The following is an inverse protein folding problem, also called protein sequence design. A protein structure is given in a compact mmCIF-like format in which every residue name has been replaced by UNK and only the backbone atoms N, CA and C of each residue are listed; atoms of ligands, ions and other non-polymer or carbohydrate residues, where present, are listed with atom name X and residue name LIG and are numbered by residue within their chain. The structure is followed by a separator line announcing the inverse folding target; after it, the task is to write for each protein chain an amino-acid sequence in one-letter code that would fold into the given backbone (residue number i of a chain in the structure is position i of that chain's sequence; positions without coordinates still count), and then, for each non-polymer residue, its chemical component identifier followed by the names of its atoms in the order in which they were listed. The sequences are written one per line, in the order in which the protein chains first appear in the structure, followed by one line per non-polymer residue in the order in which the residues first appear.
data_IF_164984177215
#
_entry.id   IF_164984177215
#
_cell.length_a   1.000
_cell.length_b   1.000
_cell.length_c   1.000
_cell.angle_alpha   90.00
_cell.angle_beta   90.00
_cell.angle_gamma   90.00
#
_symmetry.space_group_name_H-M   'P 1'
#
loop_
_entity.id
_entity.type
_entity.pdbx_description
1 polymer ?
#
# COMPACT_ATOMS: atom_id res chain seq x y z
N UNK A 1 -15.85 3.56 21.83
CA UNK A 1 -16.23 4.53 20.20
C UNK A 1 -14.63 5.62 19.62
N UNK A 2 -13.73 6.19 20.78
CA UNK A 2 -12.64 6.52 20.29
C UNK A 2 -11.98 5.52 19.61
N UNK A 3 -11.61 4.13 19.61
CA UNK A 3 -10.73 3.68 18.52
C UNK A 3 -11.48 3.78 17.34
N UNK A 4 -12.60 3.52 17.17
CA UNK A 4 -13.17 3.27 15.55
C UNK A 4 -12.81 4.54 14.60
N UNK A 5 -12.58 5.93 15.69
CA UNK A 5 -12.26 7.01 14.66
C UNK A 5 -11.14 6.64 14.56
N UNK A 6 -10.25 6.53 15.44
CA UNK A 6 -8.41 6.14 14.90
C UNK A 6 -8.23 5.26 13.71
N UNK A 7 -9.34 4.46 13.88
CA UNK A 7 -8.67 3.54 12.38
C UNK A 7 -9.84 4.32 11.13
N UNK A 8 -10.91 4.82 11.14
CA UNK A 8 -11.28 5.51 10.11
C UNK A 8 -10.11 6.62 10.01
N UNK A 9 -9.67 7.43 10.91
CA UNK A 9 -8.60 8.53 10.32
C UNK A 9 -7.67 7.67 9.54
N UNK A 10 -6.45 6.31 10.06
CA UNK A 10 -6.06 5.74 9.41
C UNK A 10 -6.43 4.87 7.75
N UNK A 11 -7.55 4.98 7.85
CA UNK A 11 -8.46 4.59 6.18
C UNK A 11 -8.05 5.76 5.40
N UNK A 12 -8.63 6.92 6.04
CA UNK A 12 -8.20 8.52 5.10
C UNK A 12 -6.64 8.53 4.98
N UNK A 13 -5.83 8.32 6.03
CA UNK A 13 -4.20 8.91 5.87
C UNK A 13 -3.68 7.67 4.91
N UNK A 14 -4.08 6.22 4.51
CA UNK A 14 -3.75 5.30 3.59
C UNK A 14 -4.44 5.74 2.71
N UNK A 15 -5.43 6.33 2.11
CA UNK A 15 -5.81 6.38 1.07
C UNK A 15 -5.25 7.31 0.05
N UNK A 16 -5.39 8.48 1.17
CA UNK A 16 -4.24 9.91 0.80
C UNK A 16 -2.74 9.09 -0.07
N UNK A 17 -2.27 8.50 1.08
CA UNK A 17 -0.80 7.68 0.87
C UNK A 17 -1.03 6.60 -0.57
N UNK A 18 -1.94 6.32 -0.87
CA UNK A 18 -2.22 5.51 -1.59
C UNK A 18 -2.16 6.27 -3.08
N UNK A 19 -2.96 7.30 -3.10
CA UNK A 19 -3.30 8.16 -4.20
C UNK A 19 -1.64 8.68 -4.43
N UNK A 20 -1.17 9.27 -3.71
CA UNK A 20 0.04 10.14 -3.97
C UNK A 20 1.08 8.44 -4.71
N UNK A 21 1.09 7.14 -4.16
CA UNK A 21 1.89 6.76 -4.97
C UNK A 21 1.57 5.90 -5.98
N UNK A 22 0.40 6.09 -6.36
CA UNK A 22 -0.22 5.46 -7.70
C UNK A 22 0.20 7.12 -8.66
N UNK A 23 0.06 8.39 -8.01
CA UNK A 23 0.16 9.32 -9.08
C UNK A 23 1.87 9.53 -9.23
N UNK A 24 2.91 9.16 -8.44
CA UNK A 24 3.86 8.52 -8.51
C UNK A 24 4.29 7.79 -9.62
N UNK A 25 3.63 6.48 -9.93
CA UNK A 25 3.95 5.60 -10.64
C UNK A 25 3.90 5.78 -12.17
N UNK A 26 2.23 6.68 -11.94
CA UNK A 26 2.28 7.59 -13.19
C UNK A 26 3.05 8.36 -13.84
N UNK A 27 3.39 9.22 -13.05
CA UNK A 27 4.71 10.20 -13.30
C UNK A 27 6.26 9.15 -13.80
N UNK A 28 6.06 8.12 -13.00
CA UNK A 28 7.47 7.37 -13.31
C UNK A 28 7.13 6.84 -14.91
N UNK A 29 6.27 5.88 -15.19
CA UNK A 29 5.73 5.73 -16.36
C UNK A 29 5.95 7.24 -17.64
N UNK A 30 5.45 7.36 -17.42
CA UNK A 30 5.82 8.70 -18.34
C UNK A 30 7.01 9.32 -18.57
N UNK A 31 8.07 9.42 -17.45
CA UNK A 31 9.01 9.79 -17.38
C UNK A 31 10.00 8.65 -18.10
N UNK A 32 9.87 7.79 -17.89
CA UNK A 32 11.11 5.75 -18.33
C UNK A 32 10.25 6.35 -20.09
N UNK A 33 9.25 6.28 -20.34
CA UNK A 33 8.87 6.48 -21.78
C UNK A 33 9.75 7.39 -22.96
N UNK A 34 9.83 9.04 -21.83
CA UNK A 34 10.42 9.57 -22.38
C UNK A 34 12.04 9.12 -22.57
N UNK A 35 12.11 8.43 -22.12
CA UNK A 35 13.48 8.30 -21.72
C UNK A 35 14.49 9.18 -21.24
N UNK A 36 14.06 10.16 -20.14
CA UNK A 36 15.03 10.60 -19.24
C UNK A 36 15.22 10.38 -17.89
N UNK A 37 15.90 9.30 -17.82
CA UNK A 37 16.78 8.65 -16.96
C UNK A 37 17.22 9.22 -15.38
N UNK A 38 17.75 10.38 -15.99
CA UNK A 38 18.10 10.96 -14.52
C UNK A 38 16.72 11.25 -14.12
N UNK A 39 15.86 12.14 -14.51
CA UNK A 39 14.47 12.29 -14.10
C UNK A 39 13.67 11.03 -13.28
N UNK A 40 13.38 10.15 -13.78
CA UNK A 40 13.09 8.64 -13.41
C UNK A 40 13.87 8.53 -12.17
N UNK A 41 14.80 8.20 -12.31
CA UNK A 41 15.63 8.07 -10.47
C UNK A 41 15.32 8.98 -9.46
N UNK A 42 15.03 10.11 -9.66
CA UNK A 42 14.47 11.35 -8.62
C UNK A 42 13.23 10.76 -8.60
N UNK A 43 11.93 10.27 -9.32
CA UNK A 43 10.60 9.92 -9.28
C UNK A 43 10.98 8.62 -8.65
N UNK A 44 11.61 7.50 -8.85
CA UNK A 44 11.80 6.51 -7.95
C UNK A 44 11.91 6.39 -6.93
N UNK A 45 13.16 7.50 -6.30
CA UNK A 45 13.02 7.88 -4.79
C UNK A 45 12.39 8.47 -3.86
N UNK A 46 11.90 9.31 -4.90
CA UNK A 46 10.31 10.23 -3.94
C UNK A 46 9.35 8.83 -4.28
N UNK A 47 8.89 8.11 -4.90
CA UNK A 47 8.16 6.59 -4.56
C UNK A 47 8.53 6.08 -3.31
N UNK A 48 10.24 5.37 -3.29
CA UNK A 48 10.23 5.00 -1.87
C UNK A 48 9.85 5.47 -1.23
N UNK A 49 10.18 6.79 -0.97
CA UNK A 49 9.64 7.70 0.21
C UNK A 49 8.37 7.32 1.24
N UNK A 50 7.80 7.56 0.01
CA UNK A 50 6.34 7.40 0.22
C UNK A 50 6.28 6.00 0.74
N UNK A 51 6.31 4.92 0.01
CA UNK A 51 6.00 3.65 0.75
C UNK A 51 6.46 3.48 2.29
N UNK A 52 7.41 4.00 2.34
CA UNK A 52 8.34 4.27 3.62
C UNK A 52 7.51 4.94 5.00
N UNK A 53 6.80 6.15 3.97
CA UNK A 53 5.79 7.12 5.44
C UNK A 53 4.63 6.43 5.40
N UNK A 54 3.75 5.44 4.26
CA UNK A 54 3.20 4.93 4.37
C UNK A 54 3.18 3.38 5.51
N UNK A 55 4.45 2.48 5.29
CA UNK A 55 4.72 1.98 6.24
C UNK A 55 5.03 2.13 7.48
N UNK A 56 5.00 3.37 8.13
CA UNK A 56 5.38 3.93 9.50
C UNK A 56 3.92 4.24 10.07
N UNK A 57 3.07 5.03 9.31
CA UNK A 57 1.89 4.46 9.26
C UNK A 57 1.10 3.94 10.29
N UNK A 58 1.15 2.73 9.01
CA UNK A 58 0.35 1.39 9.63
C UNK A 58 1.05 1.00 10.75
N UNK A 59 2.95 1.04 10.85
CA UNK A 59 3.01 0.73 12.30
C UNK A 59 2.67 1.09 13.13
N UNK A 60 3.08 2.72 13.59
CA UNK A 60 2.25 3.47 14.57
C UNK A 60 0.65 3.07 15.17
N UNK A 61 -0.09 2.63 14.44
CA UNK A 61 -1.60 2.05 14.27
C UNK A 61 -1.66 0.63 15.09
N UNK A 62 -0.51 -0.23 14.35
CA UNK A 62 -0.76 -1.61 15.48
C UNK A 62 -0.27 -1.86 16.82
N UNK A 63 0.09 -0.58 16.93
CA UNK A 63 1.24 -0.90 18.31
C UNK A 63 0.25 -0.34 19.60
N UNK A 64 -0.96 -0.39 19.49
CA UNK A 64 -1.75 0.70 20.49
C UNK A 64 -2.66 0.07 20.91
N UNK A 65 -3.43 -0.71 21.36
CA UNK A 65 -4.21 -1.68 21.28
C UNK A 65 -3.81 -2.78 22.92
N UNK A 66 -4.18 -2.37 24.18
CA UNK A 66 -4.54 -2.79 25.42
C UNK A 66 -5.84 -2.68 26.67
N UNK A 67 -6.91 -3.34 26.98
CA UNK A 67 -8.10 -3.06 28.06
C UNK A 67 -9.32 -3.81 27.71
N UNK A 68 -9.66 -4.42 28.81
CA UNK A 68 -10.62 -6.02 29.30
C UNK A 68 -11.21 -6.39 28.94
N UNK A 69 -12.71 -5.81 28.93
CA UNK A 69 -13.84 -6.17 29.08
C UNK A 69 -14.72 -6.37 27.49
N UNK A 70 -14.44 -5.28 26.32
CA UNK A 70 -14.53 -5.41 24.80
C UNK A 70 -13.31 -7.14 24.36
N UNK A 71 -12.81 -7.68 25.20
CA UNK A 71 -11.38 -8.19 25.03
C UNK A 71 -11.79 -9.40 23.84
N UNK A 72 -13.18 -9.44 23.84
CA UNK A 72 -13.06 -11.01 22.73
C UNK A 72 -13.56 -10.37 21.70
N UNK A 73 -14.18 -9.43 20.91
CA UNK A 73 -14.92 -8.42 19.98
C UNK A 73 -13.29 -7.34 19.75
N UNK A 74 -12.37 -6.72 20.33
CA UNK A 74 -11.46 -6.18 20.32
C UNK A 74 -10.42 -7.02 20.41
N UNK A 75 -10.19 -7.99 20.44
CA UNK A 75 -9.19 -9.46 20.24
C UNK A 75 -9.24 -9.80 18.53
N UNK A 76 -10.68 -10.11 18.29
CA UNK A 76 -11.33 -10.39 17.14
C UNK A 76 -11.11 -9.17 16.03
N UNK A 77 -10.81 -7.83 16.15
CA UNK A 77 -10.63 -6.63 15.21
C UNK A 77 -9.25 -6.43 15.37
N UNK A 78 -8.89 -6.37 16.64
CA UNK A 78 -7.35 -6.28 16.38
C UNK A 78 -6.22 -8.42 15.68
N UNK A 79 -6.84 -8.89 15.92
CA UNK A 79 -6.57 -10.40 15.18
C UNK A 79 -6.78 -9.89 14.03
N UNK A 80 -8.09 -9.80 13.13
CA UNK A 80 -8.73 -8.99 12.07
C UNK A 80 -7.88 -7.83 11.34
N UNK A 81 -7.84 -6.89 12.59
CA UNK A 81 -6.55 -5.91 12.02
C UNK A 81 -4.99 -6.73 11.86
N UNK A 82 -4.30 -8.03 12.55
CA UNK A 82 -3.11 -8.22 12.46
C UNK A 82 -3.37 -8.53 11.29
N UNK A 83 -3.85 -9.86 10.68
CA UNK A 83 -4.08 -10.38 9.32
C UNK A 83 -3.89 -9.51 8.10
N UNK A 84 -5.07 -8.38 8.44
CA UNK A 84 -4.95 -7.02 7.58
C UNK A 84 -3.56 -6.94 7.38
N UNK A 85 -2.93 -6.40 8.16
CA UNK A 85 -1.51 -5.58 8.34
C UNK A 85 -0.62 -6.56 7.47
N UNK A 86 -0.72 -7.89 8.24
CA UNK A 86 0.28 -9.08 7.88
C UNK A 86 0.00 -9.12 6.56
N UNK A 87 -1.34 -9.32 5.80
CA UNK A 87 -1.22 -9.45 4.56
C UNK A 87 -0.81 -8.35 3.43
N UNK A 88 -1.13 -7.00 4.27
CA UNK A 88 -0.43 -5.80 3.59
C UNK A 88 1.46 -5.70 3.46
N UNK A 89 1.85 -6.06 4.51
CA UNK A 89 3.10 -6.31 4.72
C UNK A 89 3.89 -7.21 3.83
N UNK A 90 3.31 -8.85 3.87
CA UNK A 90 3.47 -9.68 2.66
C UNK A 90 3.50 -9.20 1.86
N UNK A 91 2.26 -8.22 0.98
CA UNK A 91 2.50 -8.20 -0.42
C UNK A 91 3.42 -7.01 -0.48
N UNK A 92 3.66 -6.07 0.13
CA UNK A 92 4.39 -4.96 0.16
C UNK A 92 6.19 -5.46 0.05
N UNK A 93 6.12 -6.73 1.12
CA UNK A 93 8.01 -7.14 0.76
C UNK A 93 8.08 -8.03 -0.55
N UNK A 94 6.49 -9.04 -0.65
CA UNK A 94 6.62 -9.65 -2.26
C UNK A 94 6.92 -8.57 -3.54
N UNK A 95 6.38 -7.11 -3.16
CA UNK A 95 6.54 -6.37 -4.52
C UNK A 95 8.42 -6.01 -4.29
N UNK A 96 8.50 -5.64 -2.84
CA UNK A 96 9.74 -5.48 -3.16
C UNK A 96 10.97 -6.33 -3.65
N UNK A 97 10.61 -7.76 -3.00
CA UNK A 97 11.42 -8.96 -3.51
C UNK A 97 11.67 -9.14 -5.17
N UNK A 98 10.24 -8.71 -5.46
CA UNK A 98 10.05 -7.71 -7.18
C UNK A 98 10.94 -7.36 -8.02
N UNK A 99 11.71 -6.17 -7.49
CA UNK A 99 12.04 -5.22 -7.72
C UNK A 99 13.59 -5.59 -7.42
N UNK A 100 14.03 -6.84 -6.56
CA UNK A 100 15.06 -7.37 -6.44
C UNK A 100 15.54 -8.42 -6.91
N UNK A 101 14.41 -9.39 -8.00
CA UNK A 101 14.77 -10.16 -8.46
C UNK A 101 15.62 -10.04 -9.78
N UNK A 102 14.33 -8.69 -10.43
CA UNK A 102 14.73 -8.44 -11.84
C UNK A 102 15.83 -7.74 -11.90
N UNK A 103 17.58 -7.59 -10.76
CA UNK A 103 18.15 -7.37 -10.91
C UNK A 103 19.50 -8.60 -10.86
N UNK A 104 19.39 -9.62 -11.23
CA UNK A 104 20.60 -10.81 -11.17
C UNK A 104 19.88 -11.45 -11.96
N UNK A 105 18.75 -11.94 -12.98
CA UNK A 105 18.41 -12.97 -13.41
C UNK A 105 19.08 -13.30 -14.80
N UNK A 106 19.06 -12.71 -16.10
CA UNK A 106 19.42 -12.34 -17.23
C UNK A 106 20.13 -11.62 -17.73
N UNK A 107 20.71 -10.24 -17.12
CA UNK A 107 21.87 -9.61 -17.53
C UNK A 107 22.93 -10.02 -18.56
N UNK A 108 23.91 -11.41 -18.03
CA UNK A 108 25.00 -11.74 -18.37
C UNK A 108 25.10 -12.03 -20.02
N UNK A 109 24.25 -12.34 -20.94
CA UNK A 109 24.42 -12.89 -22.13
C UNK A 109 23.60 -11.97 -23.28
N UNK A 110 23.34 -11.07 -23.00
CA UNK A 110 22.66 -10.50 -24.11
C UNK A 110 23.02 -8.77 -23.96
N UNK A 111 24.19 -8.68 -24.40
CA UNK A 111 24.54 -6.91 -24.05
C UNK A 111 24.60 -6.01 -25.89
N UNK A 112 23.56 -7.02 -26.88
CA UNK A 112 23.96 -6.34 -28.00
C UNK A 112 22.48 -5.89 -28.90
N UNK A 113 21.67 -6.04 -28.25
CA UNK A 113 20.20 -5.71 -28.72
C UNK A 113 18.97 -5.19 -28.00
N UNK A 114 19.50 -4.49 -26.36
CA UNK A 114 18.51 -4.58 -25.74
C UNK A 114 18.61 -2.89 -25.44
N UNK A 115 18.54 -2.35 -26.19
CA UNK A 115 17.87 -0.67 -26.30
C UNK A 115 17.05 -0.51 -26.35
N UNK A 116 16.13 -1.58 -27.29
CA UNK A 116 14.73 -1.37 -27.65
C UNK A 116 13.76 -2.05 -26.84
N UNK A 117 14.54 -2.82 -25.79
CA UNK A 117 13.46 -4.21 -25.52
C UNK A 117 13.94 -3.71 -23.74
N UNK A 118 14.51 -3.11 -23.42
CA UNK A 118 14.54 -2.45 -21.67
C UNK A 118 13.10 -1.95 -21.39
N UNK A 119 12.37 -1.43 -22.55
CA UNK A 119 11.20 0.22 -21.80
C UNK A 119 10.07 -1.33 -21.69
N UNK A 120 10.22 -2.78 -21.87
CA UNK A 120 9.17 -4.03 -21.20
C UNK A 120 9.10 -4.04 -20.12
N UNK A 121 10.57 -4.67 -19.64
CA UNK A 121 10.05 -5.48 -18.27
C UNK A 121 10.08 -4.09 -17.25
N UNK A 122 9.94 -2.88 -17.11
CA UNK A 122 10.49 -1.70 -15.96
C UNK A 122 8.65 -1.25 -15.90
N UNK A 123 8.22 -1.21 -17.37
CA UNK A 123 7.02 -0.69 -17.74
C UNK A 123 5.61 -1.78 -16.97
N UNK A 124 5.92 -3.20 -17.29
CA UNK A 124 5.09 -4.39 -16.72
C UNK A 124 5.12 -4.64 -15.29
N UNK A 125 6.63 -4.50 -14.36
CA UNK A 125 6.49 -4.50 -13.08
C UNK A 125 5.73 -2.65 -12.60
N UNK A 126 5.53 -1.88 -12.90
CA UNK A 126 5.01 -0.60 -12.80
C UNK A 126 3.81 -0.56 -13.12
N UNK A 127 3.18 -1.68 -13.52
CA UNK A 127 1.42 -1.58 -13.91
C UNK A 127 1.46 -2.81 -13.24
N UNK A 128 1.77 -3.53 -13.00
CA UNK A 128 1.84 -4.29 -11.44
C UNK A 128 1.90 -3.91 -10.37
N UNK A 129 2.76 -2.60 -9.67
CA UNK A 129 2.70 -1.94 -9.15
C UNK A 129 1.42 -0.72 -8.79
N UNK A 130 0.91 -0.29 -9.65
CA UNK A 130 -0.42 0.64 -10.22
C UNK A 130 -1.76 -0.24 -9.69
N UNK A 131 -1.71 -1.38 -10.24
CA UNK A 131 -2.65 -2.56 -9.85
C UNK A 131 -2.35 -3.14 -8.34
N UNK A 132 -1.47 -3.47 -8.19
CA UNK A 132 -1.46 -3.29 -6.36
C UNK A 132 -2.02 -2.43 -5.60
N UNK A 133 -1.92 -1.30 -5.94
CA UNK A 133 -2.29 -0.49 -5.10
C UNK A 133 -3.50 -0.30 -5.38
N UNK A 134 -3.81 0.28 -6.62
CA UNK A 134 -5.91 0.42 -6.86
C UNK A 134 -6.40 -1.05 -5.60
N UNK A 135 -5.74 -2.25 -6.00
CA UNK A 135 -6.28 -3.11 -4.96
C UNK A 135 -6.31 -2.45 -3.82
N UNK A 136 -5.39 -2.07 -2.63
CA UNK A 136 -5.25 -1.72 -1.93
C UNK A 136 -6.01 -0.42 -1.34
N UNK A 137 -6.65 0.60 -2.52
CA UNK A 137 -7.18 1.11 -2.15
C UNK A 137 -8.72 0.91 -1.94
N UNK A 138 -9.49 0.33 -2.56
CA UNK A 138 -10.22 -0.61 -3.04
C UNK A 138 -10.79 -0.80 -1.47
N UNK A 139 -9.52 -1.96 -0.88
CA UNK A 139 -9.71 -2.47 0.19
C UNK A 139 -10.34 -1.94 1.07
N UNK A 140 -8.99 -0.39 1.62
CA UNK A 140 -9.16 0.56 2.37
C UNK A 140 -10.87 1.06 2.45
N UNK A 141 -11.37 1.24 1.26
CA UNK A 141 -12.34 1.63 0.93
C UNK A 141 -13.44 1.20 1.77
N UNK A 142 -13.24 -0.22 1.23
CA UNK A 142 -14.33 -0.96 1.69
C UNK A 142 -14.32 -1.05 3.14
N UNK A 143 -13.30 -1.17 4.02
CA UNK A 143 -12.95 -0.87 5.35
C UNK A 143 -13.36 0.00 5.64
N UNK A 144 -13.39 1.25 4.98
CA UNK A 144 -13.81 2.61 5.80
C UNK A 144 -15.51 2.38 6.32
N UNK A 145 -15.98 1.93 4.96
CA UNK A 145 -17.72 1.79 4.57
C UNK A 145 -18.19 0.68 6.11
N UNK A 146 -17.54 -0.18 5.92
CA UNK A 146 -17.80 -1.17 6.95
C UNK A 146 -17.46 -0.46 8.24
N UNK A 147 -16.41 -0.02 8.36
CA UNK A 147 -16.29 0.87 9.87
C UNK A 147 -17.63 1.86 10.45
N UNK A 148 -18.07 2.33 9.52
CA UNK A 148 -18.97 3.53 9.71
C UNK A 148 -20.18 2.37 9.85
N UNK A 149 -20.74 1.82 8.97
CA UNK A 149 -21.85 1.01 8.71
C UNK A 149 -21.94 0.16 10.16
N UNK A 150 -21.15 -0.49 10.66
CA UNK A 150 -20.87 -0.87 12.44
C UNK A 150 -21.00 0.11 12.88
N UNK A 151 -20.91 1.58 13.28
CA UNK A 151 -20.74 2.09 14.35
C UNK A 151 -22.13 2.98 13.88
N UNK A 152 -22.99 3.40 13.22
CA UNK A 152 -23.98 3.14 13.22
C UNK A 152 -25.31 2.36 13.43
N UNK A 153 -25.12 1.22 12.89
CA UNK A 153 -25.28 0.21 13.74
C UNK A 153 -25.56 -0.33 15.36
N UNK A 154 -24.45 0.07 16.10
CA UNK A 154 -24.46 -0.38 17.03
C UNK A 154 -24.76 1.00 18.27
N UNK A 155 -24.59 2.40 17.44
CA UNK A 155 -25.47 3.62 17.94
C UNK A 155 -26.99 3.25 18.21
N UNK A 156 -27.73 2.80 17.00
CA UNK A 156 -29.44 2.54 17.06
C UNK A 156 -29.63 1.42 17.85
N UNK A 157 -28.73 0.23 18.04
CA UNK A 157 -29.14 -0.56 19.07
C UNK A 157 -28.95 -0.13 20.69
N UNK A 158 -27.83 1.19 20.77
CA UNK A 158 -27.34 1.58 21.98
C UNK A 158 -28.74 2.60 22.81
N UNK A 159 -29.22 3.17 21.73
CA UNK A 159 -29.69 3.96 21.44
C UNK A 159 -31.68 4.06 21.96
N UNK A 160 -32.16 2.81 21.80
CA UNK A 160 -33.14 1.89 21.60
C UNK A 160 -33.72 1.40 23.05
#
# INVERSE_FOLDING_TARGET
MERSLQVLDLCNTMQESFTDLKMTIQELQMVLNRGDLPVAQVKAQSYARLVKKAKRHLKKAVSKSTSDDDAWLVSLLTTARGIAVSALKSAVELLSKQMATCSASKWSLITKSIQKRRVSCEEVQLQALELGIVGLERSVENLFRNLIQTRVSLLNTLSS
#
